data_IF_151108761224
#
_entry.id   IF_151108761224
#
_cell.length_a   1.000
_cell.length_b   1.000
_cell.length_c   1.000
_cell.angle_alpha   90.00
_cell.angle_beta   90.00
_cell.angle_gamma   90.00
#
_symmetry.space_group_name_H-M   'P 1'
#
loop_
_entity.id
_entity.type
_entity.pdbx_description
1 polymer ?
#
# COMPACT_ATOMS: atom_id res chain seq x y z
N UNK A 1 8.45 -19.97 -3.63
CA UNK A 1 8.38 -18.16 -2.76
C UNK A 1 6.89 -18.53 -2.01
N UNK A 2 7.17 -18.13 -0.90
CA UNK A 2 5.88 -17.99 0.05
C UNK A 2 5.40 -16.32 0.09
N UNK A 3 4.45 -16.28 -0.62
CA UNK A 3 4.10 -15.08 -0.74
C UNK A 3 3.41 -14.10 0.73
N UNK A 4 4.13 -13.18 1.07
CA UNK A 4 4.12 -12.75 2.62
C UNK A 4 2.68 -12.04 2.35
N UNK A 5 1.74 -11.86 2.54
CA UNK A 5 0.98 -10.92 2.54
C UNK A 5 0.49 -9.72 3.87
N UNK A 6 1.12 -9.08 4.26
CA UNK A 6 0.51 -8.16 5.20
C UNK A 6 -0.74 -8.11 5.55
N UNK A 7 -1.09 -7.56 6.56
CA UNK A 7 -2.43 -6.94 7.48
C UNK A 7 -2.49 -5.99 7.02
N UNK A 8 -1.36 -4.51 7.05
CA UNK A 8 -1.05 -3.58 6.83
C UNK A 8 0.06 -2.73 6.50
N UNK A 9 0.33 -1.49 5.87
CA UNK A 9 1.68 -1.03 5.42
C UNK A 9 2.35 -0.82 6.17
N UNK A 10 2.54 -0.93 7.67
CA UNK A 10 3.78 -0.91 8.56
C UNK A 10 4.14 -2.31 8.63
N UNK A 11 3.49 -3.35 8.92
CA UNK A 11 4.09 -4.51 8.39
C UNK A 11 4.83 -4.36 6.79
N UNK A 12 4.11 -4.44 5.72
CA UNK A 12 4.70 -4.36 4.51
C UNK A 12 5.93 -3.64 4.56
N UNK A 13 6.17 -2.19 5.17
CA UNK A 13 7.64 -1.69 5.03
C UNK A 13 8.51 -1.96 6.32
N UNK A 14 8.35 -3.25 6.64
CA UNK A 14 9.31 -4.37 7.85
C UNK A 14 9.69 -5.38 6.75
N UNK A 15 9.18 -5.43 6.00
CA UNK A 15 9.43 -6.79 4.72
C UNK A 15 11.59 -6.48 4.45
N UNK A 16 11.76 -7.30 4.15
CA UNK A 16 13.15 -7.44 3.90
C UNK A 16 13.00 -7.20 2.39
N UNK A 17 13.59 -6.22 1.55
CA UNK A 17 13.48 -6.10 0.44
C UNK A 17 12.59 -5.30 -0.09
N UNK A 18 11.67 -4.63 0.69
CA UNK A 18 10.66 -3.69 -0.03
C UNK A 18 11.33 -2.55 0.15
N UNK A 19 11.36 -1.19 -1.18
CA UNK A 19 11.73 -0.61 -0.79
C UNK A 19 10.71 0.72 -0.22
N UNK A 20 11.24 1.91 0.55
CA UNK A 20 10.68 2.94 0.59
C UNK A 20 9.52 3.82 -0.10
N UNK A 21 10.18 3.62 -1.92
CA UNK A 21 9.07 3.82 -2.51
C UNK A 21 7.89 3.82 -3.01
N UNK A 22 8.44 1.75 -3.26
CA UNK A 22 7.08 1.00 -3.22
C UNK A 22 6.16 1.12 -2.24
N UNK A 23 5.91 1.38 -0.99
CA UNK A 23 5.48 2.13 0.28
C UNK A 23 4.44 3.02 0.26
N UNK A 24 5.71 3.99 -0.98
CA UNK A 24 5.09 5.27 -1.40
C UNK A 24 4.02 5.18 -2.08
N UNK A 25 4.61 4.59 -3.57
CA UNK A 25 3.60 4.25 -4.22
C UNK A 25 1.86 3.61 -4.31
N UNK A 26 2.23 2.73 -3.20
CA UNK A 26 1.08 1.95 -2.41
C UNK A 26 -0.03 2.92 -1.57
N UNK A 27 0.84 3.65 -0.93
CA UNK A 27 -0.08 4.68 -0.48
C UNK A 27 -0.96 5.66 -1.21
N UNK A 28 0.00 6.52 -2.25
CA UNK A 28 -0.51 6.88 -3.43
C UNK A 28 -1.86 6.29 -4.22
N UNK A 29 -1.56 5.11 -4.49
CA UNK A 29 -2.91 4.44 -4.91
C UNK A 29 -3.94 4.03 -4.06
N UNK A 30 -3.75 3.99 -2.79
CA UNK A 30 -4.81 3.81 -1.57
C UNK A 30 -5.69 5.30 -1.85
N UNK A 31 -4.87 6.44 -1.76
CA UNK A 31 -5.33 7.43 -1.27
C UNK A 31 -6.11 7.47 -2.77
N UNK A 32 -5.26 7.79 -4.57
CA UNK A 32 -6.70 7.95 -5.37
C UNK A 32 -8.04 6.77 -5.49
N UNK A 33 -7.60 5.76 -5.29
CA UNK A 33 -8.88 4.82 -4.51
C UNK A 33 -10.24 5.49 -3.92
N UNK A 34 -9.35 6.40 -2.60
CA UNK A 34 -10.22 6.81 -1.95
C UNK A 34 -10.82 7.96 -2.47
N UNK A 35 -10.15 8.55 -2.59
CA UNK A 35 -10.76 9.83 -3.19
C UNK A 35 -11.76 9.51 -4.46
N UNK A 36 -11.54 8.26 -5.36
CA UNK A 36 -12.03 8.11 -6.27
C UNK A 36 -13.87 7.31 -5.89
N UNK A 37 -13.83 7.02 -5.04
CA UNK A 37 -15.18 6.63 -4.29
C UNK A 37 -16.20 7.55 -3.69
N UNK A 38 -15.17 8.77 -3.17
CA UNK A 38 -15.66 10.23 -2.52
C UNK A 38 -16.43 11.20 -3.53
N UNK A 39 -16.33 10.51 -5.06
CA UNK A 39 -16.60 11.03 -5.98
C UNK A 39 -17.85 11.40 -6.75
N UNK A 40 -18.08 9.59 -6.22
CA UNK A 40 -19.23 9.17 -6.12
C UNK A 40 -20.43 9.15 -5.39
N UNK A 41 -20.14 10.07 -4.08
CA UNK A 41 -21.61 10.71 -3.11
C UNK A 41 -21.50 12.16 -3.51
#
# INVERSE_FOLDING_TARGET
LELVKPDSVGQASRISGVSPADINMLLIFLEQRRREGLKDE
#
